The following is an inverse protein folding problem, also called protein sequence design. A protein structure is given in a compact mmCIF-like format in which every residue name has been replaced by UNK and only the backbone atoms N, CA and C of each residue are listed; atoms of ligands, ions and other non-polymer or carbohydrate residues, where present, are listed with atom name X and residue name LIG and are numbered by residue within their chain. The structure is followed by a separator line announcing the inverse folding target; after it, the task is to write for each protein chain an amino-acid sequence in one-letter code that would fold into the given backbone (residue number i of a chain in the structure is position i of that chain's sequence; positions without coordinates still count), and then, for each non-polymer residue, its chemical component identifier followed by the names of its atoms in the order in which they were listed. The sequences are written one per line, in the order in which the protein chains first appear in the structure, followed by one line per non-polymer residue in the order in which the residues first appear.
data_IF_204840207557
#
_entry.id   IF_204840207557
#
_cell.length_a   1.000
_cell.length_b   1.000
_cell.length_c   1.000
_cell.angle_alpha   90.00
_cell.angle_beta   90.00
_cell.angle_gamma   90.00
#
_symmetry.space_group_name_H-M   'P 1'
#
loop_
_entity.id
_entity.type
_entity.pdbx_description
1 polymer ?
#
# COMPACT_ATOMS: atom_id res chain seq x y z
N UNK A 1 -32.96 -74.24 -73.63
CA UNK A 1 -32.87 -72.59 -73.56
C UNK A 1 -33.06 -72.14 -72.73
N UNK A 2 -31.60 -71.87 -71.90
CA UNK A 2 -31.43 -70.34 -72.17
C UNK A 2 -31.82 -69.40 -71.23
N UNK A 3 -31.18 -68.97 -70.09
CA UNK A 3 -30.72 -67.52 -69.43
C UNK A 3 -31.89 -67.00 -68.14
N UNK A 4 -30.58 -67.26 -67.30
CA UNK A 4 -29.78 -66.58 -66.83
C UNK A 4 -30.26 -65.46 -65.78
N UNK A 5 -30.31 -65.41 -64.47
CA UNK A 5 -30.52 -64.45 -63.17
C UNK A 5 -29.51 -63.02 -63.77
N UNK A 6 -29.86 -61.75 -63.46
CA UNK A 6 -29.38 -60.57 -62.79
C UNK A 6 -30.11 -60.63 -61.17
N UNK A 7 -28.78 -60.48 -60.41
CA UNK A 7 -27.75 -60.11 -59.56
C UNK A 7 -28.26 -59.09 -58.60
N UNK A 8 -28.12 -59.18 -57.33
CA UNK A 8 -27.36 -58.47 -55.99
C UNK A 8 -27.43 -56.79 -56.39
N UNK A 9 -27.52 -55.97 -55.41
CA UNK A 9 -26.56 -55.41 -54.87
C UNK A 9 -27.34 -54.88 -53.48
N UNK A 10 -26.98 -55.75 -51.86
CA UNK A 10 -26.86 -55.30 -50.48
C UNK A 10 -25.96 -53.94 -50.02
N UNK A 11 -26.70 -52.59 -50.12
CA UNK A 11 -25.49 -51.97 -49.71
C UNK A 11 -26.38 -51.63 -47.98
N UNK A 12 -25.37 -52.28 -47.16
CA UNK A 12 -23.50 -52.06 -47.09
C UNK A 12 -23.62 -51.13 -45.98
N UNK A 13 -23.37 -51.94 -44.86
CA UNK A 13 -23.03 -50.68 -43.73
C UNK A 13 -22.17 -49.85 -43.67
N UNK A 14 -22.53 -48.86 -42.87
CA UNK A 14 -21.20 -47.83 -42.17
C UNK A 14 -22.04 -47.15 -41.00
N UNK A 15 -21.87 -47.84 -39.87
CA UNK A 15 -22.49 -47.61 -38.79
C UNK A 15 -20.92 -47.04 -37.79
N UNK A 16 -20.96 -45.24 -38.34
CA UNK A 16 -19.51 -44.96 -37.94
C UNK A 16 -20.23 -44.28 -36.15
N UNK A 17 -19.10 -44.89 -35.42
CA UNK A 17 -19.33 -45.28 -34.30
C UNK A 17 -18.36 -43.62 -33.52
N UNK A 18 -18.66 -42.94 -33.65
CA UNK A 18 -18.47 -41.41 -33.00
C UNK A 18 -18.96 -41.12 -31.74
N UNK A 19 -19.04 -41.79 -30.08
CA UNK A 19 -19.36 -41.71 -29.18
C UNK A 19 -17.94 -40.22 -28.84
N UNK A 20 -19.07 -39.26 -29.00
CA UNK A 20 -18.33 -38.12 -28.68
C UNK A 20 -17.87 -37.92 -27.34
N UNK A 21 -16.17 -38.09 -27.38
CA UNK A 21 -15.94 -37.64 -25.74
C UNK A 21 -16.37 -36.23 -25.53
N UNK A 22 -17.28 -35.86 -24.59
CA UNK A 22 -18.16 -34.88 -24.12
C UNK A 22 -17.18 -35.33 -22.83
N UNK A 23 -15.84 -35.04 -22.94
CA UNK A 23 -15.31 -34.73 -21.28
C UNK A 23 -15.85 -33.35 -20.73
N UNK A 24 -16.56 -33.74 -19.70
CA UNK A 24 -17.20 -33.25 -18.91
C UNK A 24 -16.24 -32.32 -18.51
N UNK A 25 -15.78 -31.10 -19.10
CA UNK A 25 -15.27 -30.22 -18.20
C UNK A 25 -16.51 -29.01 -17.43
N UNK A 26 -17.17 -30.22 -16.36
CA UNK A 26 -17.56 -29.25 -15.42
C UNK A 26 -16.92 -28.22 -14.95
N UNK A 27 -17.14 -26.71 -15.12
CA UNK A 27 -17.04 -25.15 -14.95
C UNK A 27 -15.92 -25.99 -13.36
N UNK A 28 -15.05 -25.68 -13.09
CA UNK A 28 -14.51 -25.58 -11.35
C UNK A 28 -15.77 -24.57 -11.09
N UNK A 29 -16.53 -24.72 -10.11
CA UNK A 29 -17.18 -24.46 -9.01
C UNK A 29 -16.55 -23.61 -8.35
N UNK A 30 -16.30 -22.20 -9.02
CA UNK A 30 -15.77 -20.77 -8.59
C UNK A 30 -16.07 -21.01 -6.67
N UNK A 31 -15.30 -21.67 -6.11
CA UNK A 31 -15.73 -21.68 -4.56
C UNK A 31 -15.51 -20.24 -4.29
N UNK A 32 -16.70 -20.05 -3.37
CA UNK A 32 -17.04 -18.55 -2.74
C UNK A 32 -16.37 -18.56 -1.81
N UNK A 33 -15.91 -17.05 -1.77
CA UNK A 33 -14.90 -16.90 -0.06
C UNK A 33 -16.03 -17.00 0.65
N UNK A 34 -15.03 -18.06 2.35
CA UNK A 34 -15.39 -18.13 3.14
C UNK A 34 -15.37 -17.28 3.93
N UNK A 35 -16.20 -16.43 4.79
CA UNK A 35 -15.83 -15.05 5.74
C UNK A 35 -15.93 -15.56 7.27
N UNK A 36 -15.00 -15.11 8.22
CA UNK A 36 -15.12 -15.65 9.31
C UNK A 36 -13.86 -15.63 9.89
N UNK A 37 -13.90 -16.59 10.76
CA UNK A 37 -12.44 -16.30 11.72
C UNK A 37 -11.62 -17.63 11.55
N UNK A 38 -10.68 -17.65 11.34
CA UNK A 38 -9.43 -18.49 11.46
C UNK A 38 -8.42 -18.69 12.31
N UNK A 39 -8.12 -19.38 13.27
CA UNK A 39 -7.02 -19.70 14.01
C UNK A 39 -5.94 -20.52 13.87
N UNK A 40 -4.89 -20.54 14.21
CA UNK A 40 -3.57 -21.16 14.22
C UNK A 40 -3.57 -22.37 15.51
N UNK A 41 -3.13 -23.33 15.42
CA UNK A 41 -3.35 -24.16 16.40
C UNK A 41 -2.80 -24.16 18.44
N UNK A 42 -1.91 -22.83 18.42
CA UNK A 42 -1.84 -22.12 19.27
C UNK A 42 -2.74 -20.83 19.65
N UNK A 43 -3.91 -20.61 18.79
CA UNK A 43 -4.64 -19.57 18.98
C UNK A 43 -3.69 -18.06 19.18
N UNK A 44 -2.69 -18.04 18.91
CA UNK A 44 -1.71 -16.57 18.88
C UNK A 44 -1.78 -15.77 17.81
N UNK A 45 -2.69 -16.42 16.94
CA UNK A 45 -2.67 -16.30 14.98
C UNK A 45 -4.33 -15.88 15.13
N UNK A 46 -5.08 -14.55 15.01
CA UNK A 46 -6.11 -15.01 14.15
C UNK A 46 -6.06 -14.37 12.98
N UNK A 47 -6.54 -15.21 11.49
CA UNK A 47 -7.17 -14.83 10.65
C UNK A 47 -8.58 -14.16 10.17
N UNK A 48 -9.05 -13.10 10.22
CA UNK A 48 -10.28 -12.62 9.81
C UNK A 48 -10.56 -12.47 8.16
N UNK A 49 -11.27 -13.25 7.91
CA UNK A 49 -12.00 -12.82 6.27
C UNK A 49 -12.85 -12.33 6.38
N UNK A 50 -13.09 -10.92 6.03
CA UNK A 50 -14.36 -10.10 6.47
C UNK A 50 -15.01 -9.53 4.57
N UNK A 51 -14.36 -10.17 3.84
CA UNK A 51 -14.99 -9.97 2.63
C UNK A 51 -14.58 -11.10 1.39
N UNK A 52 -15.51 -11.12 0.10
CA UNK A 52 -14.10 -11.42 -0.76
C UNK A 52 -12.45 -11.06 -0.93
N UNK A 53 -12.44 -9.93 -0.78
CA UNK A 53 -11.06 -8.70 -0.90
C UNK A 53 -10.81 -8.24 0.49
N UNK A 54 -11.07 -8.78 1.08
CA UNK A 54 -10.58 -7.59 2.44
C UNK A 54 -10.19 -8.84 3.74
N UNK A 55 -9.38 -9.35 3.99
CA UNK A 55 -8.70 -9.63 4.90
C UNK A 55 -7.77 -8.66 6.41
N UNK A 56 -7.67 -9.31 7.35
CA UNK A 56 -6.87 -9.12 8.58
C UNK A 56 -6.26 -9.79 9.41
N UNK A 57 -4.75 -10.37 9.50
CA UNK A 57 -4.40 -10.91 10.41
C UNK A 57 -3.92 -10.56 11.76
N UNK A 58 -3.96 -10.72 12.59
CA UNK A 58 -4.02 -10.61 14.35
C UNK A 58 -3.21 -11.51 14.72
N UNK A 59 -1.85 -10.80 15.17
CA UNK A 59 -0.69 -11.85 16.08
C UNK A 59 -0.58 -10.99 17.32
N UNK A 60 -0.57 -11.81 18.53
CA UNK A 60 -0.73 -11.46 19.63
C UNK A 60 1.16 -10.83 19.92
N UNK A 61 0.30 -9.22 20.92
CA UNK A 61 1.48 -8.19 20.93
C UNK A 61 1.52 -7.25 19.41
N UNK A 62 1.38 -7.63 18.05
CA UNK A 62 1.20 -6.59 17.38
C UNK A 62 -0.11 -5.39 16.48
N UNK A 63 -0.09 -5.15 15.90
CA UNK A 63 -1.22 -4.49 14.85
C UNK A 63 -1.81 -5.33 13.86
N UNK A 64 -2.91 -5.56 13.91
CA UNK A 64 -3.42 -6.39 13.23
C UNK A 64 -3.34 -5.84 11.55
N UNK A 65 -2.41 -6.61 10.60
CA UNK A 65 -2.55 -6.55 9.59
C UNK A 65 -3.35 -6.62 8.19
N UNK A 66 -3.61 -6.03 7.83
CA UNK A 66 -4.56 -5.87 6.74
C UNK A 66 -4.22 -5.94 4.89
N UNK A 67 -5.35 -6.96 4.51
CA UNK A 67 -4.85 -7.26 3.44
C UNK A 67 -5.97 -7.53 2.27
N UNK A 68 -5.87 -7.49 0.69
CA UNK A 68 -6.51 -7.22 -0.18
C UNK A 68 -6.12 -8.81 -0.31
N UNK A 69 -7.61 -9.64 -0.92
CA UNK A 69 -7.26 -10.75 -1.70
C UNK A 69 -8.12 -10.48 -3.00
N UNK A 70 -7.27 -11.96 -3.71
CA UNK A 70 -7.69 -11.72 -5.05
C UNK A 70 -7.65 -13.63 -4.74
N UNK A 71 -8.95 -14.26 -5.34
CA UNK A 71 -9.52 -15.83 -5.44
C UNK A 71 -9.63 -16.17 -6.54
N UNK A 72 -8.85 -17.38 -6.73
CA UNK A 72 -8.94 -17.82 -7.88
C UNK A 72 -8.97 -19.65 -7.85
N UNK A 73 -10.12 -20.10 -7.67
CA UNK A 73 -10.29 -21.43 -7.40
C UNK A 73 -9.75 -21.17 -5.98
N UNK A 74 -9.51 -22.59 -5.40
CA UNK A 74 -8.54 -22.46 -3.78
C UNK A 74 -7.59 -21.74 -3.69
N UNK A 75 -6.70 -21.63 -4.12
CA UNK A 75 -5.69 -20.14 -4.32
C UNK A 75 -6.15 -19.01 -4.29
N UNK A 76 -5.80 -18.46 -3.09
CA UNK A 76 -5.74 -16.99 -2.74
C UNK A 76 -4.36 -15.69 -2.81
N UNK A 77 -4.18 -15.15 -3.80
CA UNK A 77 -3.42 -14.16 -3.61
C UNK A 77 -3.35 -13.35 -2.96
N UNK A 78 -3.16 -13.18 -1.72
CA UNK A 78 -2.94 -11.63 0.12
C UNK A 78 -2.27 -10.96 -0.69
N UNK A 79 -2.12 -9.76 -0.50
CA UNK A 79 -1.22 -8.55 -0.78
C UNK A 79 -1.27 -7.37 0.35
N UNK A 80 -0.42 -7.52 1.52
CA UNK A 80 -0.42 -6.90 2.45
C UNK A 80 -0.78 -5.35 2.16
N UNK A 81 -1.53 -4.84 2.75
CA UNK A 81 -1.62 -3.33 2.49
C UNK A 81 -0.74 -2.60 3.70
N UNK A 82 -0.67 -3.24 4.90
CA UNK A 82 0.83 -2.51 5.56
C UNK A 82 2.05 -2.57 5.13
N UNK A 83 2.51 -3.47 4.11
CA UNK A 83 3.62 -3.80 3.37
C UNK A 83 3.14 -3.78 1.60
N UNK A 84 4.11 -3.66 1.15
CA UNK A 84 4.21 -4.29 -0.58
C UNK A 84 4.48 -6.29 -0.67
N UNK A 85 4.33 -6.98 0.48
CA UNK A 85 4.36 -8.36 0.64
C UNK A 85 2.96 -9.06 0.04
N UNK A 86 3.52 -9.97 -0.36
CA UNK A 86 2.05 -10.74 -1.21
C UNK A 86 2.77 -12.67 -0.72
N UNK A 87 1.49 -13.42 -0.46
CA UNK A 87 1.92 -14.73 -0.07
C UNK A 87 0.29 -15.55 -0.61
N UNK A 88 0.86 -16.66 -1.21
CA UNK A 88 -0.22 -17.53 -1.48
C UNK A 88 -0.99 -18.39 -0.80
N UNK A 89 -2.13 -17.91 -0.02
CA UNK A 89 -2.95 -18.80 0.76
C UNK A 89 -3.73 -19.75 -0.30
N UNK A 90 -3.94 -21.18 0.47
CA UNK A 90 -4.84 -22.58 -0.28
C UNK A 90 -5.83 -22.37 1.18
N UNK A 91 -7.27 -22.30 0.45
CA UNK A 91 -8.20 -22.92 1.51
C UNK A 91 -8.78 -23.98 0.46
N UNK A 92 -9.10 -24.86 2.11
CA UNK A 92 -9.51 -26.37 1.66
C UNK A 92 -11.09 -26.42 0.78
N UNK A 93 -11.14 -27.67 0.23
CA UNK A 93 -12.23 -27.56 -0.61
C UNK A 93 -13.97 -27.22 0.39
N UNK A 94 -13.32 -27.97 1.77
CA UNK A 94 -14.63 -27.79 2.48
C UNK A 94 -14.78 -26.38 3.19
N UNK A 95 -13.82 -25.06 3.13
CA UNK A 95 -13.73 -24.39 3.67
C UNK A 95 -13.58 -23.87 5.06
N UNK A 96 -12.76 -25.28 5.83
CA UNK A 96 -12.54 -25.23 7.51
C UNK A 96 -11.06 -24.98 7.46
N UNK A 97 -9.90 -25.27 6.69
CA UNK A 97 -9.05 -25.09 6.70
C UNK A 97 -8.07 -23.77 5.73
N UNK A 98 -7.54 -23.69 6.05
CA UNK A 98 -6.20 -22.45 4.91
C UNK A 98 -5.36 -22.62 5.68
N UNK A 99 -4.48 -22.52 4.35
CA UNK A 99 -2.67 -22.69 4.85
C UNK A 99 -2.55 -21.06 3.88
N UNK A 100 -1.05 -20.57 4.64
CA UNK A 100 -0.65 -19.37 4.61
C UNK A 100 0.67 -19.46 3.85
N UNK A 101 1.27 -20.73 3.74
CA UNK A 101 2.42 -21.07 3.75
C UNK A 101 3.60 -21.21 4.96
N UNK A 102 3.03 -20.28 6.11
CA UNK A 102 3.91 -20.50 7.36
C UNK A 102 3.08 -20.75 8.74
N UNK A 103 1.81 -20.59 8.10
CA UNK A 103 0.79 -20.73 9.34
C UNK A 103 -0.50 -21.79 8.61
N UNK A 104 -0.80 -22.90 9.84
CA UNK A 104 -2.23 -23.41 9.27
C UNK A 104 -3.22 -23.07 10.06
N UNK A 105 -4.27 -22.46 9.66
CA UNK A 105 -5.47 -22.10 10.43
C UNK A 105 -6.81 -23.23 10.54
N UNK A 106 -7.45 -23.59 11.20
CA UNK A 106 -8.50 -23.93 11.27
C UNK A 106 -9.80 -22.50 11.56
N UNK A 107 -10.93 -22.88 11.07
CA UNK A 107 -12.40 -21.85 10.86
C UNK A 107 -12.55 -21.90 12.31
N UNK A 108 -12.57 -21.38 13.08
CA UNK A 108 -13.24 -20.97 14.76
C UNK A 108 -15.11 -20.30 14.51
N UNK A 109 -14.61 -19.73 13.78
CA UNK A 109 -16.60 -19.34 13.00
C UNK A 109 -16.77 -18.96 12.09
N UNK A 110 -17.93 -18.76 11.38
CA UNK A 110 -18.51 -18.28 10.09
C UNK A 110 -18.75 -17.08 10.13
N UNK A 111 -18.69 -16.49 9.16
CA UNK A 111 -19.24 -14.61 9.28
C UNK A 111 -20.14 -14.85 7.70
N UNK A 112 -21.37 -13.93 7.66
CA UNK A 112 -22.03 -13.39 6.65
C UNK A 112 -20.65 -12.92 5.85
N UNK A 113 -20.13 -13.00 4.51
CA UNK A 113 -19.20 -11.89 3.89
C UNK A 113 -19.92 -10.62 3.67
N UNK A 114 -19.42 -9.80 4.04
CA UNK A 114 -19.53 -8.20 3.76
C UNK A 114 -19.88 -8.16 2.36
N UNK A 115 -20.50 -7.03 1.65
CA UNK A 115 -20.43 -6.70 -0.38
C UNK A 115 -20.07 -5.55 -0.33
N UNK A 116 -18.82 -6.19 -0.91
CA UNK A 116 -17.77 -4.87 -1.40
C UNK A 116 -18.48 -3.98 -2.28
N UNK A 117 -18.43 -2.61 -2.49
CA UNK A 117 -18.66 -1.98 -3.74
C UNK A 117 -17.89 -2.11 -4.31
N UNK A 118 -18.13 -2.04 -5.75
CA UNK A 118 -16.66 -2.42 -6.92
C UNK A 118 -15.94 -1.03 -6.61
N UNK A 119 -14.86 -1.57 -6.52
CA UNK A 119 -13.88 -0.46 -6.61
C UNK A 119 -13.57 0.54 -7.94
N UNK A 120 -13.22 1.79 -7.84
CA UNK A 120 -13.45 2.60 -8.74
C UNK A 120 -12.36 2.53 -9.93
N UNK A 121 -12.65 2.65 -11.05
CA UNK A 121 -11.75 2.14 -12.21
C UNK A 121 -10.42 3.22 -11.76
N UNK A 122 -9.20 2.43 -12.05
CA UNK A 122 -7.89 2.94 -12.12
C UNK A 122 -7.36 3.36 -10.19
N UNK A 123 -8.03 2.96 -9.52
CA UNK A 123 -8.03 3.00 -8.24
C UNK A 123 -7.00 1.98 -8.00
N UNK A 124 -5.76 2.26 -6.94
CA UNK A 124 -5.10 1.01 -6.35
C UNK A 124 -5.94 -0.35 -5.87
N UNK A 125 -6.97 -0.03 -5.18
CA UNK A 125 -7.98 -1.27 -5.09
C UNK A 125 -8.41 -1.94 -6.30
N UNK A 126 -8.52 -1.72 -7.50
CA UNK A 126 -9.12 -1.72 -8.37
C UNK A 126 -7.83 -2.99 -9.24
N UNK A 127 -6.56 -2.93 -8.91
CA UNK A 127 -5.37 -3.58 -9.82
C UNK A 127 -4.11 -3.69 -8.30
N UNK A 128 -4.33 -4.33 -7.50
CA UNK A 128 -4.07 -4.02 -6.25
C UNK A 128 -2.35 -4.50 -6.84
N UNK A 129 -2.29 -5.51 -7.00
CA UNK A 129 -0.93 -5.71 -7.49
C UNK A 129 -0.12 -5.51 -8.75
N UNK A 130 -0.72 -4.83 -9.72
CA UNK A 130 -0.35 -3.48 -10.32
C UNK A 130 0.22 -2.50 -9.66
N UNK A 131 -0.76 -1.94 -8.64
CA UNK A 131 -0.48 -0.31 -7.72
C UNK A 131 0.81 -1.02 -6.79
N UNK A 132 0.83 -1.91 -6.42
CA UNK A 132 1.66 -2.51 -5.45
C UNK A 132 3.28 -2.49 -6.03
N UNK A 133 3.13 -2.57 -6.95
CA UNK A 133 4.66 -3.15 -8.23
C UNK A 133 4.95 -1.47 -8.37
N UNK A 134 4.05 -0.85 -8.62
CA UNK A 134 4.37 0.37 -9.19
C UNK A 134 5.00 1.63 -7.63
N UNK A 135 4.56 1.25 -6.48
CA UNK A 135 5.02 2.32 -5.42
C UNK A 135 6.57 2.77 -5.42
N UNK A 136 7.23 1.81 -5.88
CA UNK A 136 9.07 2.24 -6.09
C UNK A 136 9.06 3.12 -6.99
N UNK A 137 7.69 3.93 -7.95
CA UNK A 137 8.44 5.19 -8.63
C UNK A 137 6.88 6.00 -8.77
N UNK A 138 6.28 5.46 -7.29
CA UNK A 138 5.14 6.90 -7.34
C UNK A 138 5.69 7.99 -6.74
N UNK A 139 4.98 9.53 -6.83
CA UNK A 139 5.23 10.26 -6.45
C UNK A 139 4.02 11.13 -5.72
N UNK A 140 3.97 12.27 -4.71
CA UNK A 140 3.43 12.72 -3.83
C UNK A 140 2.06 12.58 -4.11
N UNK A 141 1.37 12.74 -5.08
CA UNK A 141 0.17 12.40 -5.76
C UNK A 141 -0.90 11.23 -5.60
N UNK A 142 0.17 10.30 -5.84
CA UNK A 142 -0.05 8.70 -5.87
C UNK A 142 -0.21 8.51 -4.46
N UNK A 143 0.92 8.88 -3.20
CA UNK A 143 0.64 8.59 -1.73
C UNK A 143 -0.70 8.85 -1.55
N UNK A 144 -1.03 10.23 -1.18
CA UNK A 144 -2.22 11.07 -1.12
C UNK A 144 -3.40 10.20 -1.83
N UNK A 145 -3.58 9.97 -3.30
CA UNK A 145 -4.52 9.19 -3.55
C UNK A 145 -4.37 7.78 -3.09
N UNK A 146 -4.00 6.63 -3.01
CA UNK A 146 -3.77 5.90 -2.62
C UNK A 146 -4.12 5.73 -0.76
N UNK A 147 -3.39 6.54 -0.36
CA UNK A 147 -4.26 6.87 1.16
C UNK A 147 -5.52 6.60 1.53
N UNK A 148 -6.10 7.73 0.76
CA UNK A 148 -7.24 7.28 0.63
C UNK A 148 -8.00 6.32 0.49
N UNK A 149 -7.48 5.60 -0.34
CA UNK A 149 -8.20 4.20 -0.26
C UNK A 149 -7.73 3.65 0.41
N UNK A 150 -7.03 3.61 1.79
CA UNK A 150 -6.93 2.91 2.28
C UNK A 150 -5.85 2.13 2.39
N UNK A 151 -4.97 2.33 1.47
CA UNK A 151 -3.22 1.27 1.61
C UNK A 151 -2.41 2.07 2.12
N UNK A 152 -1.93 1.51 3.70
CA UNK A 152 -1.51 1.69 4.47
C UNK A 152 0.12 2.09 4.22
N UNK A 153 0.56 1.28 3.20
CA UNK A 153 1.57 1.34 3.02
C UNK A 153 2.07 3.06 2.31
N UNK A 154 1.25 3.47 1.45
CA UNK A 154 0.74 4.93 1.36
C UNK A 154 0.78 5.90 1.78
N UNK A 155 0.03 5.74 2.93
CA UNK A 155 -0.16 6.59 3.96
C UNK A 155 1.14 6.58 4.71
N UNK A 156 2.01 5.71 5.52
CA UNK A 156 3.28 5.33 6.20
C UNK A 156 4.56 6.33 4.62
N UNK A 157 4.12 6.09 3.37
CA UNK A 157 4.85 6.96 2.75
C UNK A 157 5.10 8.43 2.85
N UNK A 158 3.41 8.63 2.62
CA UNK A 158 2.80 10.33 2.48
C UNK A 158 3.52 10.91 3.53
N UNK A 159 3.44 10.24 4.79
CA UNK A 159 3.95 11.50 5.97
C UNK A 159 5.66 11.31 5.89
N UNK A 160 6.11 10.61 5.70
CA UNK A 160 7.71 10.32 5.42
C UNK A 160 7.96 11.28 4.58
N UNK A 161 7.20 11.36 3.43
CA UNK A 161 7.77 12.61 2.11
C UNK A 161 7.36 13.68 2.91
N UNK A 162 6.55 14.11 3.55
CA UNK A 162 6.14 15.84 4.28
C UNK A 162 7.64 15.61 5.31
N UNK A 163 7.73 14.98 6.39
CA UNK A 163 9.45 15.03 6.72
C UNK A 163 10.03 15.33 5.95
N UNK A 164 10.40 14.74 4.95
CA UNK A 164 11.95 14.74 4.00
C UNK A 164 11.51 16.44 3.85
N UNK A 165 10.40 16.91 2.99
CA UNK A 165 10.17 18.13 2.49
C UNK A 165 10.34 19.44 3.94
N UNK A 166 10.13 19.04 5.17
CA UNK A 166 9.96 19.36 6.23
C UNK A 166 11.59 19.89 6.36
N UNK A 167 12.19 18.52 6.16
CA UNK A 167 13.42 18.64 6.26
C UNK A 167 14.43 19.63 5.14
N UNK A 168 13.97 19.71 3.73
CA UNK A 168 14.56 20.01 3.14
C UNK A 168 14.42 21.38 2.92
N UNK A 169 13.33 21.35 3.37
CA UNK A 169 12.80 23.11 3.51
C UNK A 169 13.66 23.90 4.51
N UNK A 170 13.69 23.70 5.62
CA UNK A 170 14.63 24.23 6.64
C UNK A 170 15.68 24.10 6.44
N UNK A 171 16.30 23.41 5.21
CA UNK A 171 17.93 23.51 4.59
C UNK A 171 18.14 25.11 4.15
N UNK A 172 16.77 25.02 3.43
CA UNK A 172 16.87 26.06 2.30
C UNK A 172 16.61 27.22 3.12
N UNK A 173 16.15 27.32 3.60
CA UNK A 173 15.88 28.80 4.76
C UNK A 173 16.76 28.94 5.58
N UNK A 174 17.62 27.94 6.17
CA UNK A 174 18.75 28.54 6.79
C UNK A 174 19.88 28.90 5.48
N UNK A 175 20.36 28.20 4.31
CA UNK A 175 20.87 28.39 3.61
C UNK A 175 20.20 30.17 2.60
N UNK A 176 19.52 30.12 2.37
CA UNK A 176 18.73 31.47 2.21
C UNK A 176 19.09 32.82 3.40
N UNK A 177 19.01 32.70 5.15
CA UNK A 177 19.38 33.27 5.88
C UNK A 177 20.85 33.52 5.75
N UNK A 178 21.65 32.68 5.15
CA UNK A 178 23.20 33.32 5.45
C UNK A 178 23.75 34.29 4.77
N UNK A 179 24.19 34.95 5.38
CA UNK A 179 24.47 36.65 4.28
C UNK A 179 25.47 36.20 3.87
N UNK A 180 26.38 34.84 3.65
CA UNK A 180 27.53 34.81 2.49
C UNK A 180 27.16 34.38 1.59
N UNK A 181 25.67 33.93 1.34
CA UNK A 181 25.03 33.63 -0.15
C UNK A 181 24.57 34.63 -0.58
N UNK A 182 24.71 34.83 -1.49
CA UNK A 182 24.59 36.55 -2.61
C UNK A 182 23.41 36.67 -2.56
N UNK A 183 23.23 37.64 -2.31
CA UNK A 183 21.26 38.01 -2.93
C UNK A 183 21.13 38.51 -4.27
N UNK A 184 22.41 38.52 -4.96
CA UNK A 184 22.19 39.36 -6.63
C UNK A 184 23.01 38.74 -6.89
N UNK A 185 23.04 38.71 -8.38
CA UNK A 185 23.43 38.11 -9.74
C UNK A 185 24.67 38.98 -9.54
N UNK A 186 26.19 38.46 -9.83
CA UNK A 186 27.40 38.81 -9.92
C UNK A 186 27.31 39.89 -11.03
N UNK A 187 28.45 40.74 -11.15
CA UNK A 187 28.05 41.54 -12.36
C UNK A 187 28.73 41.05 -13.69
N UNK A 188 29.90 40.19 -13.25
CA UNK A 188 29.99 39.14 -14.38
C UNK A 188 29.33 38.69 -15.37
N UNK A 189 28.11 38.20 -14.63
CA UNK A 189 26.69 37.60 -14.95
C UNK A 189 25.96 38.11 -15.65
N UNK A 190 25.55 39.80 -15.53
CA UNK A 190 24.75 40.39 -15.88
C UNK A 190 24.92 41.02 -17.19
N UNK A 191 24.43 40.48 -18.51
CA UNK A 191 24.80 41.07 -20.34
C UNK A 191 24.51 41.84 -20.16
N UNK A 192 23.44 43.08 -19.28
CA UNK A 192 23.91 44.48 -19.50
C UNK A 192 25.06 45.26 -18.67
N UNK A 193 25.57 44.27 -18.00
CA UNK A 193 26.78 45.23 -17.35
C UNK A 193 27.95 45.02 -18.33
N UNK A 194 28.69 46.02 -18.08
CA UNK A 194 30.23 46.53 -19.06
C UNK A 194 31.49 45.37 -18.34
N UNK A 195 31.03 44.96 -17.36
CA UNK A 195 31.86 43.72 -16.30
C UNK A 195 31.11 42.38 -17.17
N UNK A 196 30.13 42.00 -17.88
CA UNK A 196 29.52 41.26 -18.62
C UNK A 196 31.13 39.87 -18.92
N UNK A 197 31.31 38.74 -18.64
CA UNK A 197 31.96 37.67 -19.70
C UNK A 197 31.17 36.16 -19.21
N UNK A 198 30.80 35.75 -20.46
CA UNK A 198 30.09 34.90 -20.24
C UNK A 198 31.04 32.96 -19.68
N UNK A 199 32.52 33.10 -19.67
CA UNK A 199 32.94 32.13 -19.33
C UNK A 199 33.51 32.52 -17.68
N UNK A 200 33.49 33.97 -17.34
CA UNK A 200 33.87 34.15 -15.74
C UNK A 200 32.58 34.15 -15.09
N UNK A 201 31.47 34.33 -15.39
CA UNK A 201 30.03 33.77 -15.43
C UNK A 201 29.97 32.69 -15.18
N UNK A 202 30.04 31.39 -15.89
CA UNK A 202 29.96 30.18 -15.75
C UNK A 202 30.81 29.76 -14.47
N UNK A 203 32.18 30.39 -14.28
CA UNK A 203 33.06 30.10 -13.28
C UNK A 203 33.10 30.25 -12.00
N UNK A 204 32.13 31.46 -12.31
CA UNK A 204 31.14 32.05 -10.71
C UNK A 204 30.00 31.01 -10.09
N UNK A 205 29.68 30.85 -11.11
CA UNK A 205 28.32 29.65 -10.85
C UNK A 205 28.99 28.53 -10.70
N UNK A 206 29.97 27.69 -11.02
CA UNK A 206 30.39 26.70 -10.72
C UNK A 206 30.68 26.88 -9.36
N UNK A 207 31.38 28.00 -9.20
CA UNK A 207 31.87 28.10 -7.25
C UNK A 207 30.74 28.33 -6.88
N UNK A 208 30.16 28.95 -6.73
CA UNK A 208 28.61 29.40 -5.52
C UNK A 208 27.72 27.71 -5.84
N UNK A 209 27.71 26.78 -6.97
CA UNK A 209 27.39 26.09 -6.67
C UNK A 209 28.10 24.97 -6.23
N UNK A 210 29.39 24.88 -6.03
CA UNK A 210 30.01 23.96 -5.12
C UNK A 210 30.09 24.47 -3.91
N UNK A 211 30.31 25.66 -3.47
CA UNK A 211 29.80 26.16 -1.98
C UNK A 211 28.58 26.28 -1.38
N UNK A 212 27.47 26.53 -2.18
CA UNK A 212 26.69 26.08 -1.96
C UNK A 212 25.84 24.66 -1.53
N UNK A 213 26.63 23.73 -2.19
CA UNK A 213 26.37 22.36 -1.93
C UNK A 213 27.03 21.78 -0.85
N UNK A 214 28.44 22.31 -0.37
CA UNK A 214 29.11 22.48 1.00
C UNK A 214 28.22 22.96 2.20
N UNK A 215 27.72 24.35 1.56
CA UNK A 215 27.31 24.59 2.82
C UNK A 215 26.01 23.68 3.60
N UNK A 216 25.19 23.05 2.51
CA UNK A 216 24.03 22.43 2.89
C UNK A 216 24.31 21.25 3.22
N UNK A 217 25.29 20.05 2.73
CA UNK A 217 26.06 19.12 3.53
C UNK A 217 26.43 19.71 5.04
N UNK A 218 26.85 20.65 5.25
CA UNK A 218 26.87 21.33 6.54
C UNK A 218 26.12 21.38 7.33
N UNK A 219 24.81 22.15 6.61
CA UNK A 219 23.70 22.20 7.53
C UNK A 219 22.80 20.82 7.84
N UNK A 220 23.09 19.93 7.42
CA UNK A 220 22.31 18.86 6.92
C UNK A 220 22.75 18.31 8.70
N UNK A 221 24.05 18.24 8.98
CA UNK A 221 23.72 17.47 10.52
C UNK A 221 23.59 18.24 11.47
N UNK A 222 22.71 19.53 11.10
CA UNK A 222 22.23 20.41 12.35
C UNK A 222 20.78 20.42 11.78
N UNK A 223 19.79 19.68 11.42
CA UNK A 223 18.83 19.57 11.32
C UNK A 223 18.15 19.05 12.28
N UNK A 224 16.92 19.88 13.20
CA UNK A 224 16.17 18.68 14.11
C UNK A 224 16.00 17.88 13.97
N UNK A 225 15.75 16.96 15.11
CA UNK A 225 15.25 15.26 14.94
C UNK A 225 14.02 15.71 14.58
N UNK A 226 12.90 16.85 15.03
CA UNK A 226 11.49 16.50 15.29
C UNK A 226 11.37 18.12 14.35
N UNK A 227 11.24 18.06 12.97
CA UNK A 227 10.94 19.14 12.67
C UNK A 227 8.76 19.67 12.34
N UNK A 228 8.29 20.69 12.99
CA UNK A 228 7.07 20.39 12.74
C UNK A 228 6.76 20.34 11.66
N UNK A 229 5.44 19.67 11.17
CA UNK A 229 4.89 20.03 10.16
C UNK A 229 3.74 20.81 9.68
N UNK A 230 3.47 21.87 8.78
CA UNK A 230 2.72 22.21 8.45
C UNK A 230 1.20 22.04 9.04
N UNK A 231 0.33 22.74 9.29
CA UNK A 231 -1.26 22.38 10.03
C UNK A 231 -1.98 22.05 8.87
N UNK A 232 -1.80 22.47 7.79
CA UNK A 232 -2.65 22.14 6.56
C UNK A 232 -2.42 20.25 6.48
N UNK A 233 -1.13 20.13 6.15
CA UNK A 233 -0.78 18.51 6.42
C UNK A 233 -0.86 17.61 7.51
N UNK A 234 -0.60 18.31 8.74
CA UNK A 234 -1.14 17.27 10.09
C UNK A 234 -3.10 17.35 9.95
N UNK A 235 -3.81 18.28 9.79
CA UNK A 235 -4.90 17.82 9.82
C UNK A 235 -5.32 16.32 8.03
N UNK A 236 -4.75 16.69 7.13
CA UNK A 236 -5.02 15.88 6.23
C UNK A 236 -4.93 14.54 6.40
N UNK A 237 -3.58 14.44 7.43
CA UNK A 237 -3.11 12.95 7.92
C UNK A 237 -3.64 12.87 9.06
N UNK A 238 -4.57 13.76 9.72
CA UNK A 238 -5.50 13.06 10.65
C UNK A 238 -6.72 12.46 10.69
N UNK A 239 -7.05 13.19 9.45
CA UNK A 239 -8.38 12.86 8.64
C UNK A 239 -8.10 11.49 7.68
N UNK A 240 -7.02 11.57 7.13
CA UNK A 240 -6.83 9.85 6.80
C UNK A 240 -6.85 8.89 7.71
N UNK A 241 -6.06 9.39 8.61
CA UNK A 241 -5.91 7.83 9.57
C UNK A 241 -7.67 7.99 10.37
N UNK A 242 -8.51 9.38 10.38
CA UNK A 242 -9.86 8.68 10.93
C UNK A 242 -10.90 8.24 9.81
N UNK A 243 -10.12 7.92 8.78
CA UNK A 243 -11.04 7.26 8.16
C UNK A 243 -10.15 5.48 7.59
N UNK A 244 -8.77 5.54 7.70
CA UNK A 244 -8.32 4.11 7.71
C UNK A 244 -7.51 4.15 8.94
N UNK A 245 -8.29 3.84 10.02
CA UNK A 245 -7.39 3.73 11.46
C UNK A 245 -6.39 2.36 11.04
N UNK A 246 -4.80 2.66 11.26
CA UNK A 246 -3.84 2.03 11.48
C UNK A 246 -2.86 2.15 12.55
N UNK A 247 -2.66 1.03 13.35
CA UNK A 247 -1.73 1.40 14.60
C UNK A 247 -0.42 2.30 14.21
N UNK A 248 0.42 1.69 13.13
CA UNK A 248 1.16 2.08 12.47
C UNK A 248 1.03 4.00 12.11
N UNK A 249 0.24 4.21 11.10
CA UNK A 249 0.54 5.20 10.73
C UNK A 249 -0.15 6.45 11.56
N UNK A 250 -1.23 5.96 12.48
CA UNK A 250 -1.59 7.14 13.17
C UNK A 250 -0.93 7.26 14.67
N UNK A 251 -0.22 5.83 14.62
CA UNK A 251 1.22 6.73 15.70
C UNK A 251 1.78 7.67 14.94
N UNK A 252 2.36 7.20 13.87
CA UNK A 252 3.35 8.52 13.83
C UNK A 252 2.34 9.86 13.14
N UNK A 253 1.51 9.99 12.93
CA UNK A 253 0.60 11.11 12.85
C UNK A 253 0.13 11.60 14.25
N UNK A 254 0.15 11.35 15.52
CA UNK A 254 0.08 11.61 16.23
C UNK A 254 1.33 12.00 17.09
N UNK A 255 2.62 11.92 16.39
CA UNK A 255 3.56 12.06 16.99
C UNK A 255 4.18 13.23 15.94
N UNK A 256 4.01 13.26 15.23
CA UNK A 256 3.61 14.55 13.92
C UNK A 256 2.94 15.87 14.57
N UNK A 257 1.87 15.23 15.17
CA UNK A 257 1.27 16.01 15.84
C UNK A 257 1.37 17.03 16.78
N UNK A 258 2.05 15.77 18.20
CA UNK A 258 2.56 16.28 19.34
C UNK A 258 4.06 17.08 18.74
N UNK A 259 4.60 16.39 17.91
CA UNK A 259 5.82 17.84 17.94
C UNK A 259 5.15 19.44 17.09
N UNK A 260 3.97 19.06 16.52
CA UNK A 260 3.31 20.46 16.25
C UNK A 260 2.81 21.27 17.42
N UNK A 261 3.31 20.93 18.79
CA UNK A 261 1.83 21.38 19.60
C UNK A 261 0.63 20.74 19.88
N UNK A 262 0.37 20.14 18.96
CA UNK A 262 -1.47 19.70 19.03
C UNK A 262 -1.70 18.58 19.61
N UNK A 263 -1.44 18.66 21.01
CA UNK A 263 -1.51 17.54 21.92
C UNK A 263 -3.21 17.05 22.07
N UNK A 264 -4.07 17.97 22.42
CA UNK A 264 -5.57 17.31 21.68
C UNK A 264 -5.67 16.19 20.36
N UNK A 265 -5.67 17.01 19.29
CA UNK A 265 -5.52 15.88 18.18
C UNK A 265 -5.11 14.71 18.37
N UNK A 266 -3.15 14.64 18.54
CA UNK A 266 -3.11 13.57 18.76
C UNK A 266 -3.52 12.65 19.69
N UNK A 267 -3.84 12.71 20.68
CA UNK A 267 -4.59 11.91 22.00
C UNK A 267 -5.84 11.67 21.37
N UNK A 268 -6.35 11.94 20.27
CA UNK A 268 -7.91 11.97 19.66
C UNK A 268 -7.42 10.28 18.90
N UNK A 269 -6.35 10.75 18.02
CA UNK A 269 -5.59 10.02 17.02
C UNK A 269 -5.40 8.59 17.49
N UNK A 270 -4.54 8.95 18.81
CA UNK A 270 -4.10 7.66 19.29
C UNK A 270 -5.24 6.68 19.91
N UNK A 271 -6.48 7.29 20.61
CA UNK A 271 -7.52 6.78 20.99
C UNK A 271 -8.00 5.76 19.89
N UNK A 272 -8.07 6.43 18.59
CA UNK A 272 -8.70 5.93 17.42
C UNK A 272 -8.17 4.52 17.19
N UNK A 273 -6.50 5.09 16.94
CA UNK A 273 -5.36 3.63 16.72
C UNK A 273 -6.15 2.50 17.33
N UNK A 274 -5.87 3.04 18.87
CA UNK A 274 -6.07 1.52 19.91
C UNK A 274 -7.60 0.87 19.38
N UNK A 275 -8.65 1.60 19.40
CA UNK A 275 -9.80 1.11 19.28
C UNK A 275 -9.40 0.05 18.02
N UNK A 276 -9.15 0.34 16.88
CA UNK A 276 -8.80 -0.36 15.76
C UNK A 276 -8.03 -2.09 16.49
N UNK A 277 -8.84 -2.48 16.84
CA UNK A 277 -8.13 -4.26 16.18
C UNK A 277 -7.22 -4.67 17.40
N UNK A 278 -7.48 -3.95 19.09
CA UNK A 278 -5.69 -3.99 19.99
C UNK A 278 -4.99 -3.07 19.82
N UNK A 279 -4.40 -2.61 19.01
CA UNK A 279 -3.11 -2.30 18.49
C UNK A 279 -2.32 -1.58 20.15
N UNK A 280 -1.51 -2.96 20.06
CA UNK A 280 -1.22 -2.51 22.18
C UNK A 280 -0.40 -1.16 21.92
N UNK A 281 0.28 -0.45 21.64
CA UNK A 281 1.71 0.13 21.14
C UNK A 281 0.45 1.82 21.45
N UNK A 282 -0.35 1.25 20.57
CA UNK A 282 -1.73 2.94 20.58
C UNK A 282 -2.01 2.99 21.90
N UNK A 283 -2.39 2.15 21.87
CA UNK A 283 -3.52 1.62 23.45
C UNK A 283 -2.24 2.53 24.64
N UNK A 284 -0.88 1.82 24.81
CA UNK A 284 -0.13 2.30 25.83
C UNK A 284 0.00 3.45 25.53
N UNK A 285 0.37 3.70 24.39
CA UNK A 285 0.82 5.62 24.34
C UNK A 285 -0.13 6.35 24.70
N UNK A 286 -1.77 6.08 24.20
CA UNK A 286 -2.63 6.59 24.61
C UNK A 286 -3.05 6.70 25.75
N UNK A 287 -2.99 5.75 26.95
CA UNK A 287 -3.11 5.93 28.20
C UNK A 287 -1.86 6.61 29.14
N UNK A 288 -0.77 7.00 28.40
CA UNK A 288 0.34 7.63 29.12
C UNK A 288 0.46 8.87 28.74
N UNK A 289 -0.78 9.81 28.35
CA UNK A 289 -0.49 11.10 27.96
C UNK A 289 -1.65 11.71 29.17
N UNK A 290 -2.56 10.57 30.40
CA UNK A 290 -3.29 11.60 30.79
C UNK A 290 -1.97 12.15 32.33
#
# INVERSE_FOLDING_TARGET
MFLTLPTRRLRGARTVLLFLLAAAAMPAAAQSMQCGTFKDASGDTVLRIDSAVDAQRQRAGHAPEPFHLDQAGADITAISLASTGSSTWTLSADGHTLDDGDDHYVRDSEAACRVVPPFAPNSCRADIAGCMGRMVWAGADSWHLWCREGIEAACNRLIEDYRTDARNNWVIDRVMADPSVPSSVAAVCQEDDPAFDAEACRRNDDQERVAAVGTAFSLASQIPDNLPLPDEQLQELAEMCAAHPSERFCMAVADALQTAGQAELAQRVLLLACRSGNAPQACAKATSSE
#
